data_IF_422055694387
#
_entry.id   IF_422055694387
#
_cell.length_a   1.000
_cell.length_b   1.000
_cell.length_c   1.000
_cell.angle_alpha   90.00
_cell.angle_beta   90.00
_cell.angle_gamma   90.00
#
_symmetry.space_group_name_H-M   'P 1'
#
loop_
_entity.id
_entity.type
_entity.pdbx_description
1 polymer ?
#
# COMPACT_ATOMS: atom_id res chain seq x y z
N UNK A 1 -8.65 3.08 15.57
CA UNK A 1 -9.67 3.00 14.16
C UNK A 1 -8.22 2.41 13.58
N UNK A 2 -9.18 1.50 11.79
CA UNK A 2 -8.68 0.65 11.25
C UNK A 2 -8.72 -0.72 11.72
N UNK A 3 -9.21 -0.83 12.72
CA UNK A 3 -8.68 -2.39 13.09
C UNK A 3 -9.47 -3.41 11.77
N UNK A 4 -8.96 -4.49 11.17
CA UNK A 4 -9.52 -5.20 10.39
C UNK A 4 -9.08 -4.85 8.77
N UNK A 5 -8.37 -3.58 8.64
CA UNK A 5 -7.72 -3.20 7.71
C UNK A 5 -6.58 -3.66 7.34
N UNK A 6 -6.06 -4.00 5.91
CA UNK A 6 -4.98 -4.75 5.50
C UNK A 6 -4.55 -4.04 4.37
N UNK A 7 -3.45 -3.00 4.34
CA UNK A 7 -3.18 -2.23 3.04
C UNK A 7 -2.17 -3.01 2.43
N UNK A 8 -2.22 -3.69 1.15
CA UNK A 8 -1.18 -4.70 0.38
C UNK A 8 -0.41 -3.05 -0.15
N UNK A 9 1.02 -2.92 0.23
CA UNK A 9 1.96 -2.43 -0.57
C UNK A 9 3.02 -2.79 -0.95
N UNK A 10 4.02 -2.01 -2.12
CA UNK A 10 4.86 -2.35 -2.71
C UNK A 10 5.35 -1.82 -3.48
N UNK A 11 6.45 -1.66 -4.83
CA UNK A 11 6.49 -1.86 -6.39
C UNK A 11 5.56 -2.18 -6.85
N UNK A 12 4.48 -1.29 -8.03
CA UNK A 12 3.85 -2.04 -9.25
C UNK A 12 4.69 -2.92 -9.89
N UNK A 13 3.80 -4.13 -10.18
CA UNK A 13 4.41 -5.85 -10.90
C UNK A 13 4.81 -6.78 -9.63
N UNK A 14 5.16 -5.86 -8.57
CA UNK A 14 5.86 -7.06 -7.22
C UNK A 14 4.91 -8.16 -6.90
N UNK A 15 3.83 -8.19 -7.40
CA UNK A 15 2.96 -9.12 -6.78
C UNK A 15 1.96 -9.02 -6.10
N UNK A 16 1.49 -7.58 -5.61
CA UNK A 16 0.48 -7.05 -4.88
C UNK A 16 -1.28 -7.59 -4.98
N UNK A 17 -1.03 -8.21 -6.31
CA UNK A 17 -2.35 -8.48 -6.71
C UNK A 17 -2.96 -9.69 -6.55
N UNK A 18 -1.83 -10.47 -6.64
CA UNK A 18 -1.88 -11.88 -5.88
C UNK A 18 -1.60 -12.01 -4.54
N UNK A 19 -1.10 -11.63 -4.57
CA UNK A 19 -1.43 -11.61 -2.54
C UNK A 19 -2.94 -10.90 -2.05
N UNK A 20 -3.72 -10.39 -2.36
CA UNK A 20 -4.65 -9.93 -2.79
C UNK A 20 -5.89 -11.01 -3.01
N UNK A 21 -5.65 -11.79 -4.00
CA UNK A 21 -6.65 -12.96 -4.49
C UNK A 21 -6.32 -14.04 -3.50
N UNK A 22 -5.06 -14.08 -2.44
CA UNK A 22 -4.70 -14.94 -1.84
C UNK A 22 -5.21 -14.99 -0.68
N UNK A 23 -5.01 -13.86 -0.30
CA UNK A 23 -6.31 -13.43 1.06
C UNK A 23 -7.85 -13.60 1.04
N UNK A 24 -8.45 -13.46 -0.25
CA UNK A 24 -9.74 -13.10 -0.04
C UNK A 24 -10.12 -14.53 -0.05
N UNK A 25 -9.46 -15.61 -0.51
CA UNK A 25 -9.85 -16.90 -0.16
C UNK A 25 -10.48 -17.46 1.09
N UNK A 26 -9.89 -16.39 1.76
CA UNK A 26 -10.09 -16.98 3.29
C UNK A 26 -11.88 -16.44 3.60
N UNK A 27 -12.40 -15.99 3.06
CA UNK A 27 -13.77 -15.80 3.15
C UNK A 27 -14.12 -14.81 4.31
N UNK A 28 -13.60 -14.49 4.84
CA UNK A 28 -13.64 -13.65 6.02
C UNK A 28 -13.24 -11.86 5.46
N UNK A 29 -12.61 -11.97 4.31
CA UNK A 29 -11.63 -10.69 3.51
C UNK A 29 -12.97 -10.17 2.57
N UNK A 30 -12.79 -8.92 2.47
CA UNK A 30 -13.35 -8.33 1.16
C UNK A 30 -11.51 -7.65 0.59
N UNK A 31 -11.09 -8.51 -0.76
CA UNK A 31 -10.23 -7.33 -1.90
C UNK A 31 -11.14 -6.28 -1.85
N UNK A 32 -10.50 -5.32 -1.76
CA UNK A 32 -10.96 -3.63 -2.12
C UNK A 32 -10.70 -3.11 -3.74
N UNK A 33 -9.30 -3.98 -3.81
CA UNK A 33 -8.79 -3.22 -5.27
C UNK A 33 -8.08 -1.95 -4.87
N UNK A 34 -8.08 -1.06 -5.70
CA UNK A 34 -6.57 0.09 -6.03
C UNK A 34 -7.46 1.00 -5.10
N UNK A 35 -7.50 1.45 -3.88
CA UNK A 35 -8.31 2.54 -3.37
C UNK A 35 -6.62 3.92 -3.66
N UNK A 36 -7.64 4.78 -4.39
CA UNK A 36 -6.54 6.14 -4.64
C UNK A 36 -6.78 7.38 -3.47
N UNK A 37 -7.06 6.67 -2.20
CA UNK A 37 -8.12 7.82 -1.57
C UNK A 37 -7.10 8.28 -0.93
N UNK A 38 -5.81 7.39 -0.45
CA UNK A 38 -4.61 8.38 0.05
C UNK A 38 -3.93 9.22 -0.78
N UNK A 39 -3.98 9.31 -1.94
CA UNK A 39 -3.12 9.82 -2.96
C UNK A 39 -3.91 10.96 -3.29
N UNK A 40 -5.44 11.00 -3.00
CA UNK A 40 -6.49 12.50 -3.21
C UNK A 40 -6.20 13.14 -2.06
N UNK A 41 -6.73 12.60 -1.05
CA UNK A 41 -7.19 13.21 0.43
C UNK A 41 -5.89 13.81 0.95
N UNK A 42 -4.69 13.28 1.11
CA UNK A 42 -3.67 13.21 1.84
C UNK A 42 -2.88 14.89 0.99
N UNK A 43 -2.93 15.29 -0.28
CA UNK A 43 -2.36 16.71 -0.65
C UNK A 43 -2.77 17.91 -0.05
N UNK A 44 -3.92 18.12 0.52
CA UNK A 44 -4.40 19.28 1.40
C UNK A 44 -4.11 19.61 2.93
N UNK A 45 -3.85 18.10 3.04
CA UNK A 45 -3.23 17.82 4.74
C UNK A 45 -1.57 18.10 4.39
N UNK A 46 -0.85 18.00 3.44
CA UNK A 46 0.63 17.97 3.16
C UNK A 46 0.92 19.68 3.36
N UNK A 47 0.00 20.57 2.37
CA UNK A 47 0.22 21.66 2.36
C UNK A 47 0.08 22.44 3.27
N UNK A 48 -1.18 21.97 4.03
CA UNK A 48 -1.36 22.29 5.78
C UNK A 48 -0.14 22.77 6.40
N UNK A 49 0.65 21.40 6.95
CA UNK A 49 1.47 20.84 7.57
C UNK A 49 2.82 21.59 6.88
N UNK A 50 3.11 21.33 5.97
CA UNK A 50 4.48 22.40 5.16
C UNK A 50 4.25 23.87 5.76
N UNK A 51 3.02 24.56 6.02
CA UNK A 51 2.76 25.91 6.03
C UNK A 51 2.43 26.17 7.83
N UNK A 52 2.88 24.96 8.49
CA UNK A 52 2.87 25.12 10.01
C UNK A 52 1.37 24.98 10.61
N UNK A 53 0.24 24.99 9.43
CA UNK A 53 -1.12 25.02 10.05
C UNK A 53 -1.62 23.44 10.47
N UNK A 54 -0.87 22.86 10.42
CA UNK A 54 -2.08 21.18 10.79
C UNK A 54 -2.12 21.13 12.35
N UNK A 55 -3.50 20.91 12.16
CA UNK A 55 -4.22 20.29 12.94
C UNK A 55 -4.07 18.91 13.56
N UNK A 56 -4.25 18.70 14.63
CA UNK A 56 -4.26 17.36 15.02
C UNK A 56 -5.45 16.51 14.86
N UNK A 57 -6.56 17.07 14.86
CA UNK A 57 -7.67 16.35 14.43
C UNK A 57 -7.81 16.23 13.19
N UNK A 58 -7.11 16.53 12.07
CA UNK A 58 -7.06 16.73 10.56
C UNK A 58 -7.07 14.91 10.29
N UNK A 59 -6.22 14.35 11.04
CA UNK A 59 -5.74 13.01 10.99
C UNK A 59 -6.92 12.13 11.20
N UNK A 60 -7.50 12.48 12.12
CA UNK A 60 -9.04 11.74 13.24
C UNK A 60 -9.83 11.73 12.18
N UNK A 61 -10.37 12.87 11.37
CA UNK A 61 -10.93 13.17 10.08
C UNK A 61 -10.49 12.39 9.26
N UNK A 62 -9.43 12.14 8.42
CA UNK A 62 -9.25 11.74 7.37
C UNK A 62 -9.40 9.87 6.97
N UNK A 63 -8.88 9.08 8.42
CA UNK A 63 -9.32 8.17 8.77
C UNK A 63 -10.54 7.58 8.67
N UNK A 64 -11.65 8.77 9.76
CA UNK A 64 -13.04 8.33 9.58
C UNK A 64 -13.83 8.55 8.15
N UNK A 65 -13.33 9.76 7.47
CA UNK A 65 -13.82 9.74 6.17
C UNK A 65 -13.73 8.13 5.34
N UNK A 66 -11.87 7.62 5.14
CA UNK A 66 -11.48 7.10 4.91
C UNK A 66 -12.67 5.52 5.30
N UNK A 67 -12.61 4.92 6.00
CA UNK A 67 -14.01 4.07 6.31
C UNK A 67 -14.85 4.09 6.22
N UNK A 68 -15.78 5.86 6.23
CA UNK A 68 -17.37 5.71 5.44
C UNK A 68 -17.19 5.49 3.93
N UNK A 69 -15.89 5.66 3.49
CA UNK A 69 -15.54 5.48 1.99
C UNK A 69 -15.74 3.48 1.62
N UNK A 70 -14.74 2.81 2.37
CA UNK A 70 -15.01 1.43 1.99
C UNK A 70 -16.16 0.59 3.12
N UNK A 71 -17.43 1.49 4.04
CA UNK A 71 -17.72 0.98 4.87
C UNK A 71 -19.03 0.07 4.09
N UNK A 72 -19.91 0.43 2.99
CA UNK A 72 -20.27 -0.15 1.73
C UNK A 72 -19.75 -1.48 1.06
N UNK A 73 -18.70 -1.32 0.51
CA UNK A 73 -17.84 -2.86 0.37
C UNK A 73 -17.60 -3.95 1.26
N UNK A 74 -17.11 -2.79 2.64
CA UNK A 74 -17.05 -4.09 3.32
C UNK A 74 -17.75 -4.89 3.76
N UNK A 75 -18.66 -4.87 3.69
CA UNK A 75 -20.27 -5.82 3.44
C UNK A 75 -20.49 -6.77 5.03
N UNK A 76 -20.04 -5.70 6.30
CA UNK A 76 -19.76 -6.39 7.35
C UNK A 76 -18.48 -7.46 7.47
N UNK A 77 -18.02 -7.85 6.20
CA UNK A 77 -16.29 -8.95 6.66
C UNK A 77 -15.59 -8.68 7.59
N UNK A 78 -14.80 -9.19 8.39
CA UNK A 78 -14.04 -8.67 9.49
C UNK A 78 -13.12 -8.27 9.22
N UNK A 79 -12.40 -8.42 7.91
CA UNK A 79 -11.08 -7.97 7.49
C UNK A 79 -11.29 -7.45 5.61
N UNK A 80 -11.39 -6.44 5.21
CA UNK A 80 -10.69 -5.16 3.73
C UNK A 80 -9.52 -4.99 4.04
N UNK A 81 -9.15 -5.49 2.63
CA UNK A 81 -7.88 -5.21 2.03
C UNK A 81 -8.00 -4.06 0.96
N UNK A 82 -7.00 -3.26 0.68
CA UNK A 82 -6.89 -1.89 0.12
C UNK A 82 -5.56 -2.15 -0.48
N UNK A 83 -5.63 -2.90 -1.87
CA UNK A 83 -4.10 -3.07 -2.60
C UNK A 83 -4.49 -1.93 -3.53
N UNK A 84 -3.67 -0.66 -2.82
CA UNK A 84 -2.64 0.01 -3.37
C UNK A 84 -1.56 0.12 -3.53
N UNK A 85 -0.42 -0.23 -4.51
CA UNK A 85 1.02 -0.50 -4.64
C UNK A 85 1.52 0.61 -3.75
N UNK A 86 1.21 1.83 -4.44
CA UNK A 86 1.83 3.08 -3.84
C UNK A 86 1.53 3.57 -2.74
N UNK A 87 0.79 3.28 -2.18
CA UNK A 87 0.22 3.84 -0.53
C UNK A 87 1.35 3.72 0.52
N UNK A 88 2.80 3.24 0.10
CA UNK A 88 3.82 3.08 0.75
C UNK A 88 4.21 4.59 0.70
N UNK A 89 4.00 5.22 -0.22
CA UNK A 89 4.15 6.69 -0.32
C UNK A 89 3.41 8.02 0.84
N UNK A 90 1.78 6.90 1.62
CA UNK A 90 1.35 7.44 1.89
C UNK A 90 1.04 7.10 3.88
N UNK A 91 2.04 6.11 3.90
CA UNK A 91 2.45 5.13 4.54
C UNK A 91 1.87 5.69 6.14
N UNK A 92 2.87 7.24 6.38
CA UNK A 92 2.49 7.63 7.46
C UNK A 92 1.31 8.57 7.56
N UNK A 93 0.69 8.91 6.92
CA UNK A 93 -1.00 9.25 6.65
C UNK A 93 -1.73 8.25 7.13
N UNK A 94 -1.94 7.11 6.67
CA UNK A 94 -2.22 6.20 6.83
C UNK A 94 -2.39 5.62 8.41
N UNK A 95 -1.13 5.28 8.79
CA UNK A 95 -0.60 5.08 10.11
C UNK A 95 -1.37 5.69 11.33
N UNK A 96 -1.24 7.19 10.65
CA UNK A 96 -1.46 8.00 11.79
C UNK A 96 -3.06 8.39 11.84
N UNK A 97 -3.77 8.06 10.82
CA UNK A 97 -5.39 8.50 10.33
C UNK A 97 -5.65 6.66 11.15
N UNK A 98 -5.30 5.68 10.88
CA UNK A 98 -5.80 4.59 11.47
C UNK A 98 -4.68 3.50 12.00
N UNK A 99 -4.43 4.01 13.17
CA UNK A 99 -3.66 3.34 14.00
C UNK A 99 -2.97 1.72 14.08
N UNK A 100 -4.55 0.93 13.82
CA UNK A 100 -4.28 -0.04 13.95
C UNK A 100 -4.62 -1.15 12.51
N UNK A 101 -4.65 -0.34 12.07
CA UNK A 101 -4.03 -0.83 9.89
C UNK A 101 -2.79 -1.41 10.05
N UNK A 102 -3.03 -2.44 9.10
CA UNK A 102 -1.53 -3.47 9.06
C UNK A 102 -1.51 -3.40 7.58
N UNK A 103 -0.15 -4.00 7.22
CA UNK A 103 0.88 -3.40 6.20
C UNK A 103 1.23 -4.91 5.76
N UNK A 104 1.03 -5.25 4.55
CA UNK A 104 1.69 -6.05 4.12
C UNK A 104 2.73 -5.65 2.34
N UNK A 105 3.92 -5.50 2.96
CA UNK A 105 4.49 -4.82 2.06
C UNK A 105 5.43 -5.98 0.87
N UNK A 106 4.65 -6.19 -0.28
CA UNK A 106 5.19 -7.21 -1.40
C UNK A 106 6.49 -6.70 -1.96
N UNK A 107 7.42 -6.75 -1.98
CA UNK A 107 8.95 -7.03 -2.77
C UNK A 107 9.57 -8.37 -3.52
N UNK A 108 9.66 -8.08 -4.61
CA UNK A 108 9.97 -8.64 -5.78
C UNK A 108 12.10 -8.22 -5.99
N UNK A 109 12.21 -9.28 -6.40
CA UNK A 109 13.65 -9.04 -7.49
C UNK A 109 13.77 -7.68 -8.04
N UNK A 110 14.50 -7.04 -8.55
CA UNK A 110 14.32 -5.53 -8.97
C UNK A 110 14.41 -5.70 -10.22
N UNK A 111 15.32 -6.54 -10.59
CA UNK A 111 15.10 -6.82 -12.09
C UNK A 111 14.47 -6.85 -12.80
N UNK A 112 13.21 -8.08 -12.19
CA UNK A 112 12.45 -8.73 -12.72
C UNK A 112 11.20 -7.91 -13.05
N UNK A 113 10.63 -7.19 -11.64
CA UNK A 113 10.53 -5.98 -11.24
C UNK A 113 10.70 -5.06 -12.20
N UNK A 114 11.18 -4.31 -12.78
CA UNK A 114 12.06 -3.31 -13.88
C UNK A 114 11.57 -3.62 -15.39
N UNK A 115 12.20 -5.25 -15.45
CA UNK A 115 11.38 -5.80 -16.79
C UNK A 115 9.86 -5.94 -16.91
N UNK A 116 9.28 -6.02 -15.87
CA UNK A 116 7.71 -6.63 -15.55
C UNK A 116 7.13 -5.07 -15.75
N UNK A 117 7.88 -3.62 -15.22
CA UNK A 117 7.07 -2.42 -15.54
C UNK A 117 7.79 -2.02 -16.29
N UNK A 118 8.50 -2.00 -16.93
CA UNK A 118 9.11 -1.90 -18.87
C UNK A 118 8.20 -1.97 -19.89
N UNK A 119 7.86 -3.48 -19.97
CA UNK A 119 6.80 -3.83 -20.77
C UNK A 119 5.78 -3.70 -20.86
N UNK A 120 5.29 -2.97 -19.53
CA UNK A 120 3.77 -3.02 -19.17
C UNK A 120 3.54 -1.44 -19.56
N UNK A 121 2.48 -0.68 -20.81
CA UNK A 121 2.45 0.38 -21.20
C UNK A 121 1.23 1.21 -20.20
N UNK A 122 1.80 1.74 -19.67
CA UNK A 122 0.76 2.46 -18.28
C UNK A 122 0.15 4.18 -18.50
N UNK A 123 -0.30 4.15 -19.74
CA UNK A 123 -0.87 5.12 -20.45
C UNK A 123 0.35 6.61 -20.10
N UNK A 124 -0.71 7.33 -19.00
CA UNK A 124 0.20 8.40 -18.67
C UNK A 124 0.33 8.55 -16.58
N UNK A 125 0.16 7.33 -16.16
CA UNK A 125 -0.07 6.72 -14.35
C UNK A 125 0.95 6.79 -13.97
N UNK A 126 2.32 6.09 -14.83
CA UNK A 126 3.25 5.97 -14.53
C UNK A 126 4.76 6.46 -15.41
N UNK A 127 4.99 7.64 -15.15
CA UNK A 127 5.88 8.06 -15.94
C UNK A 127 7.03 7.41 -15.89
N UNK A 128 7.65 7.30 -14.89
CA UNK A 128 8.73 6.90 -14.45
C UNK A 128 9.29 5.57 -15.09
N UNK A 129 8.12 4.72 -15.22
CA UNK A 129 8.18 3.21 -15.91
C UNK A 129 8.49 3.32 -17.64
N UNK A 130 9.00 4.81 -18.03
CA UNK A 130 8.75 4.65 -19.17
C UNK A 130 10.54 4.73 -19.80
N UNK A 131 11.33 4.28 -18.74
CA UNK A 131 12.80 3.90 -18.94
C UNK A 131 13.69 3.29 -17.65
N UNK A 132 14.11 2.55 -17.87
CA UNK A 132 15.11 1.98 -16.88
C UNK A 132 15.71 2.68 -15.87
N UNK A 133 15.96 4.35 -16.19
CA UNK A 133 16.64 5.01 -15.19
C UNK A 133 15.14 5.16 -14.29
N UNK A 134 14.42 5.82 -14.71
CA UNK A 134 13.25 6.36 -14.22
C UNK A 134 12.52 5.36 -13.19
N UNK A 135 12.57 3.83 -13.47
CA UNK A 135 12.65 2.68 -12.45
C UNK A 135 13.18 2.55 -11.74
N UNK A 136 14.82 3.03 -11.89
CA UNK A 136 15.78 2.16 -10.96
C UNK A 136 15.67 3.31 -9.84
N UNK A 137 15.15 4.97 -10.39
CA UNK A 137 14.91 5.93 -9.50
C UNK A 137 13.39 5.48 -8.63
N UNK A 138 12.87 5.22 -8.93
CA UNK A 138 11.69 5.21 -8.35
C UNK A 138 12.10 3.75 -7.22
N UNK A 139 12.73 2.91 -7.30
CA UNK A 139 12.88 1.47 -6.64
C UNK A 139 13.86 2.18 -5.47
N UNK A 140 14.37 2.99 -5.52
CA UNK A 140 15.25 3.10 -5.02
C UNK A 140 14.97 4.01 -3.67
N UNK A 141 14.31 5.26 -4.24
CA UNK A 141 12.99 5.95 -3.40
C UNK A 141 11.98 4.33 -2.28
N UNK A 142 11.53 3.94 -3.32
CA UNK A 142 10.78 3.21 -2.61
C UNK A 142 11.42 2.36 -1.87
N UNK A 143 13.05 1.70 -1.71
CA UNK A 143 13.88 1.02 -0.60
C UNK A 143 14.18 2.08 0.33
N UNK A 144 14.19 3.46 0.44
CA UNK A 144 14.23 4.30 1.30
C UNK A 144 13.02 4.48 1.99
N UNK A 145 12.10 5.03 1.69
CA UNK A 145 11.09 4.62 2.84
C UNK A 145 10.78 3.81 2.69
N UNK A 146 10.98 2.81 2.28
CA UNK A 146 10.46 1.02 3.13
C UNK A 146 11.11 0.94 4.36
N UNK A 147 12.66 1.35 4.47
CA UNK A 147 13.33 1.31 5.36
C UNK A 147 13.04 1.95 6.44
N UNK A 148 12.91 3.54 5.86
CA UNK A 148 12.61 4.86 7.14
C UNK A 148 10.88 4.29 7.72
N UNK A 149 10.27 3.41 6.99
CA UNK A 149 9.02 3.32 7.51
C UNK A 149 8.98 2.29 8.92
N UNK A 150 10.20 1.05 8.20
CA UNK A 150 10.19 -0.19 9.29
C UNK A 150 10.71 0.46 10.76
N UNK A 151 12.01 1.43 10.86
CA UNK A 151 13.06 1.53 11.19
C UNK A 151 11.69 2.55 12.50
N UNK A 152 10.99 3.18 12.00
CA UNK A 152 10.14 4.00 13.16
C UNK A 152 8.63 2.92 13.91
N UNK A 153 8.03 2.02 13.22
CA UNK A 153 6.90 1.18 13.12
C UNK A 153 6.75 0.34 12.63
N UNK A 154 7.92 -0.82 13.04
CA UNK A 154 8.19 -2.42 12.43
C UNK A 154 7.29 -3.49 12.76
N UNK A 155 6.08 -3.30 13.64
CA UNK A 155 4.97 -4.44 14.19
C UNK A 155 4.07 -3.80 13.32
N UNK A 156 3.80 -2.71 12.58
CA UNK A 156 2.73 -3.37 11.76
C UNK A 156 2.66 -3.69 9.92
N UNK A 157 4.07 -3.70 10.14
CA UNK A 157 4.54 -4.02 8.29
C UNK A 157 4.90 -5.58 8.22
N UNK A 158 5.16 -6.18 7.76
CA UNK A 158 5.10 -8.12 7.20
C UNK A 158 5.54 -7.65 5.33
N UNK A 159 7.13 -8.19 5.87
CA UNK A 159 6.97 -8.23 4.40
C UNK A 159 7.06 -9.64 3.95
N UNK A 160 6.59 -9.65 2.15
CA UNK A 160 6.82 -10.93 1.77
C UNK A 160 7.06 -10.60 0.37
N UNK A 161 8.25 -11.75 0.10
CA UNK A 161 8.94 -11.75 -1.51
C UNK A 161 8.28 -12.60 -2.18
N UNK A 162 7.94 -11.97 -3.10
CA UNK A 162 6.92 -12.61 -4.48
C UNK A 162 7.40 -13.83 -4.72
N UNK A 163 8.69 -14.28 -5.03
CA UNK A 163 9.53 -15.36 -5.55
C UNK A 163 9.45 -16.46 -4.21
N UNK A 164 9.26 -16.27 -2.89
CA UNK A 164 8.35 -17.41 -2.19
C UNK A 164 7.32 -17.89 -2.17
N UNK A 165 6.07 -16.16 -1.87
CA UNK A 165 5.35 -16.31 -2.56
C UNK A 165 4.51 -17.29 -4.01
N UNK A 166 5.01 -17.46 -4.47
CA UNK A 166 4.92 -17.84 -5.74
C UNK A 166 5.43 -19.54 -5.70
N UNK A 167 6.77 -19.76 -4.80
CA UNK A 167 7.40 -20.92 -5.06
C UNK A 167 6.48 -22.08 -3.59
N UNK A 168 6.81 -21.22 -2.63
CA UNK A 168 5.93 -21.71 -1.46
C UNK A 168 4.84 -21.60 -0.64
N UNK A 169 3.78 -21.55 -1.79
CA UNK A 169 2.80 -20.11 -1.28
C UNK A 169 1.72 -21.16 0.20
N UNK A 170 1.64 -22.25 0.18
CA UNK A 170 1.18 -22.62 1.35
C UNK A 170 1.66 -22.41 3.06
N UNK A 171 3.82 -22.04 2.65
CA UNK A 171 3.97 -22.11 3.76
C UNK A 171 3.84 -20.07 3.94
N UNK A 172 3.68 -20.03 3.11
CA UNK A 172 4.18 -18.14 3.54
C UNK A 172 2.92 -17.56 3.28
N UNK A 173 1.38 -18.53 3.20
CA UNK A 173 0.18 -17.78 3.80
C UNK A 173 -0.62 -18.44 4.72
N UNK A 174 -0.32 -19.90 5.50
CA UNK A 174 -0.57 -20.43 6.79
C UNK A 174 -0.48 -19.93 7.65
#
# INVERSE_FOLDING_TARGET
LGDGLIFIIGMPRSGTTLAESIIATSGECVAGGEKVFYGIHSRPIIQQYIAGNAKNDVFQELGSRYLENIDIQRRGKKFFVDKMPENYLYYKFIITSLPNARFINLYRDPWDNAISLFKQYYANDLVYSSSFFGIALEYANYEHLMKKWKSENNHNILDINYEELVSETKNTVG
#
